data_IF_026149100571
#
_entry.id   IF_026149100571
#
_cell.length_a   1.000
_cell.length_b   1.000
_cell.length_c   1.000
_cell.angle_alpha   90.00
_cell.angle_beta   90.00
_cell.angle_gamma   90.00
#
_symmetry.space_group_name_H-M   'P 1'
#
loop_
_entity.id
_entity.type
_entity.pdbx_description
1 polymer ?
#
# COMPACT_ATOMS: atom_id res chain seq x y z
N UNK A 1 -4.43 -5.41 -18.25
CA UNK A 1 -4.33 -6.48 -17.33
C UNK A 1 -4.42 -7.49 -17.27
N UNK A 2 -3.23 -8.43 -16.75
CA UNK A 2 -2.57 -9.60 -17.03
C UNK A 2 -2.67 -10.50 -15.80
N UNK A 3 -2.66 -11.68 -15.83
CA UNK A 3 -3.19 -12.82 -14.46
C UNK A 3 -1.67 -13.62 -14.82
N UNK A 4 -0.78 -13.31 -13.16
CA UNK A 4 0.07 -14.48 -13.46
C UNK A 4 0.14 -15.55 -12.45
N UNK A 5 0.25 -16.37 -12.54
CA UNK A 5 0.79 -17.71 -11.34
C UNK A 5 1.73 -17.74 -11.21
N UNK A 6 1.98 -17.25 -9.30
CA UNK A 6 2.67 -17.13 -8.33
C UNK A 6 2.35 -17.52 -7.55
N UNK A 7 3.85 -18.70 -6.71
CA UNK A 7 4.07 -19.30 -5.67
C UNK A 7 2.41 -20.19 -5.71
N UNK A 8 2.02 -20.76 -6.80
CA UNK A 8 1.01 -21.56 -6.64
C UNK A 8 -0.70 -20.55 -6.47
N UNK A 9 -0.37 -19.47 -6.46
CA UNK A 9 -2.06 -18.45 -6.58
C UNK A 9 -1.85 -17.28 -7.53
N UNK A 10 -2.94 -16.95 -7.40
CA UNK A 10 -3.39 -15.85 -9.07
C UNK A 10 -2.78 -14.54 -8.19
N UNK A 11 -2.04 -13.60 -9.08
CA UNK A 11 -1.58 -12.27 -9.27
C UNK A 11 -1.90 -11.55 -10.20
N UNK A 12 -2.77 -10.40 -9.92
CA UNK A 12 -3.64 -9.72 -11.27
C UNK A 12 -2.57 -8.32 -11.25
N UNK A 13 -2.14 -8.04 -12.37
CA UNK A 13 -0.65 -7.12 -12.38
C UNK A 13 -1.91 -5.93 -13.18
N UNK A 14 -2.33 -4.60 -13.27
CA UNK A 14 -2.37 -4.01 -14.07
C UNK A 14 -1.10 -3.13 -15.08
N UNK A 15 -0.75 -2.82 -16.64
CA UNK A 15 0.21 -2.45 -16.99
C UNK A 15 -0.11 -1.35 -17.72
N UNK A 16 0.34 -0.34 -17.75
CA UNK A 16 0.29 0.98 -18.71
C UNK A 16 1.85 1.52 -19.23
N UNK A 17 1.86 2.12 -20.02
CA UNK A 17 3.05 2.76 -20.72
C UNK A 17 3.77 1.61 -21.76
N UNK A 18 4.55 2.35 -21.83
CA UNK A 18 5.66 1.60 -23.35
C UNK A 18 6.71 0.82 -22.42
N UNK A 19 7.39 -0.19 -23.25
CA UNK A 19 8.10 -1.06 -22.46
C UNK A 19 9.99 -0.78 -22.58
N UNK A 20 10.13 0.40 -23.20
CA UNK A 20 11.09 0.86 -23.52
C UNK A 20 11.41 2.19 -22.15
N UNK A 21 10.11 2.15 -21.40
CA UNK A 21 10.71 3.21 -20.58
C UNK A 21 10.97 2.82 -19.12
N UNK A 22 11.10 3.78 -18.10
CA UNK A 22 11.75 3.08 -17.27
C UNK A 22 10.42 2.45 -16.18
N UNK A 23 10.63 1.40 -15.49
CA UNK A 23 9.72 0.03 -15.55
C UNK A 23 9.48 0.94 -13.40
N UNK A 24 8.03 1.35 -13.27
CA UNK A 24 7.78 1.63 -12.08
C UNK A 24 6.47 0.73 -11.24
N UNK A 25 6.56 -0.43 -10.66
CA UNK A 25 5.78 -0.96 -9.63
C UNK A 25 4.97 0.49 -8.53
N UNK A 26 3.48 -0.24 -8.45
CA UNK A 26 2.39 0.41 -7.51
C UNK A 26 2.31 -0.75 -6.65
N UNK A 27 2.83 -0.41 -5.39
CA UNK A 27 1.74 -1.41 -3.81
C UNK A 27 0.95 -0.78 -3.58
N UNK A 28 -0.20 -1.27 -3.20
CA UNK A 28 -1.75 -0.49 -2.51
C UNK A 28 -1.27 -0.94 -0.71
N UNK A 29 -2.21 0.15 -0.50
CA UNK A 29 -2.48 -0.77 0.94
C UNK A 29 -3.43 -1.67 1.39
N UNK A 30 -3.72 -1.61 2.67
CA UNK A 30 -4.70 -3.08 3.26
C UNK A 30 -6.04 -2.95 3.14
N UNK A 31 -6.50 -3.95 3.35
CA UNK A 31 -7.64 -4.26 4.06
C UNK A 31 -8.67 -4.29 2.92
N UNK A 32 -9.40 -2.95 2.77
CA UNK A 32 -10.38 -2.95 1.26
C UNK A 32 -10.12 -2.48 -0.08
N UNK A 33 -8.09 -2.28 0.12
CA UNK A 33 -7.90 -1.40 -0.52
C UNK A 33 -7.52 -2.23 -1.85
N UNK A 34 -6.78 -1.74 -3.10
CA UNK A 34 -6.41 -2.34 -4.68
C UNK A 34 -6.06 -1.34 -5.29
N UNK A 35 -5.38 -1.37 -6.75
CA UNK A 35 -4.82 -1.13 -7.19
C UNK A 35 -5.54 -0.09 -7.89
N UNK A 36 -6.66 -0.40 -8.32
CA UNK A 36 -7.71 0.43 -8.89
C UNK A 36 -8.45 1.51 -8.29
N UNK A 37 -8.11 0.91 -7.21
CA UNK A 37 -9.22 2.34 -6.23
C UNK A 37 -8.16 3.33 -5.98
N UNK A 38 -6.42 2.69 -5.19
CA UNK A 38 -5.69 3.86 -4.32
C UNK A 38 -4.91 4.51 -5.76
N UNK A 39 -4.74 3.87 -6.85
CA UNK A 39 -4.00 4.24 -7.72
C UNK A 39 -4.91 5.13 -8.95
N UNK A 40 -5.84 5.38 -8.77
CA UNK A 40 -6.80 5.78 -10.05
C UNK A 40 -6.25 7.44 -10.68
N UNK A 41 -6.17 7.63 -9.70
CA UNK A 41 -5.21 9.15 -10.36
C UNK A 41 -3.92 8.96 -10.86
N UNK A 42 -2.66 8.21 -10.54
CA UNK A 42 -1.86 8.42 -10.23
C UNK A 42 -1.35 7.20 -11.38
N UNK A 43 -2.02 6.04 -11.27
CA UNK A 43 -1.56 4.90 -12.64
C UNK A 43 -1.47 5.69 -13.96
N UNK A 44 -2.92 6.27 -13.89
CA UNK A 44 -2.63 6.93 -15.89
C UNK A 44 -1.59 7.96 -15.97
N UNK A 45 -1.12 8.86 -14.73
CA UNK A 45 -0.09 9.90 -15.32
C UNK A 45 1.22 9.35 -15.59
N UNK A 46 1.68 8.51 -14.44
CA UNK A 46 2.59 7.46 -14.65
C UNK A 46 3.39 6.63 -15.96
N UNK A 47 1.40 6.31 -16.57
CA UNK A 47 1.86 5.67 -17.55
C UNK A 47 2.07 5.97 -19.05
N UNK A 48 1.67 7.94 -19.01
CA UNK A 48 2.35 8.35 -20.04
C UNK A 48 3.78 8.72 -20.06
N UNK A 49 4.44 8.77 -19.14
CA UNK A 49 6.24 8.77 -19.26
C UNK A 49 6.99 7.29 -19.13
N UNK A 50 6.43 6.00 -18.30
CA UNK A 50 7.11 4.95 -17.66
C UNK A 50 6.20 3.96 -17.95
N UNK A 51 6.93 2.58 -17.49
CA UNK A 51 6.57 1.95 -17.47
C UNK A 51 5.78 1.23 -16.43
N UNK A 52 4.89 1.17 -15.93
CA UNK A 52 3.84 1.28 -14.65
C UNK A 52 3.34 -0.27 -14.99
N UNK A 53 3.55 -0.59 -13.21
CA UNK A 53 3.08 -2.20 -12.83
C UNK A 53 2.28 -1.77 -11.63
N UNK A 54 0.75 -1.65 -11.78
CA UNK A 54 0.15 -1.86 -10.42
C UNK A 54 -0.54 -3.14 -10.03
N UNK A 55 -0.22 -3.68 -8.79
CA UNK A 55 -0.44 -5.04 -8.73
C UNK A 55 -1.04 -4.93 -7.47
N UNK A 56 -2.30 -5.95 -7.74
CA UNK A 56 -3.21 -6.16 -6.67
C UNK A 56 -2.33 -7.49 -5.59
N UNK A 57 -2.04 -6.76 -4.34
CA UNK A 57 -1.38 -7.93 -3.37
C UNK A 57 -2.43 -9.29 -3.22
N UNK A 58 -2.21 -10.77 -3.07
CA UNK A 58 -2.88 -11.45 -2.57
C UNK A 58 -4.28 -11.02 -1.72
N UNK A 59 -5.20 -11.64 -2.14
CA UNK A 59 -6.38 -11.35 -1.52
C UNK A 59 -6.41 -10.19 -1.80
N UNK A 60 -6.53 -9.40 -2.57
CA UNK A 60 -6.99 -8.25 -2.81
C UNK A 60 -7.47 -7.97 -4.39
N UNK A 61 -8.45 -7.21 -4.65
CA UNK A 61 -8.82 -6.80 -6.04
C UNK A 61 -8.42 -8.24 -6.53
N UNK A 62 -8.06 -8.45 -7.73
CA UNK A 62 -8.30 -9.33 -8.99
C UNK A 62 -7.04 -10.84 -8.25
N UNK A 63 -6.69 -10.12 -7.42
CA UNK A 63 -5.42 -11.36 -6.76
C UNK A 63 -6.41 -12.58 -5.89
N UNK A 64 -7.20 -13.38 -6.32
CA UNK A 64 -7.75 -14.22 -5.11
C UNK A 64 -8.54 -15.60 -6.21
N UNK A 65 -8.70 -16.78 -6.00
CA UNK A 65 -8.43 -16.83 -4.29
C UNK A 65 -6.92 -17.09 -4.09
N UNK A 66 -6.70 -16.98 -2.70
CA UNK A 66 -5.57 -17.45 -1.73
C UNK A 66 -5.85 -18.31 -0.58
N UNK A 67 -4.79 -19.37 -0.89
CA UNK A 67 -4.73 -20.65 -0.01
C UNK A 67 -3.86 -20.22 1.20
N UNK A 68 -3.99 -20.55 2.47
CA UNK A 68 -3.11 -20.53 3.31
C UNK A 68 -2.54 -19.31 4.22
N UNK A 69 -2.10 -19.28 5.00
CA UNK A 69 -1.64 -17.93 5.68
C UNK A 69 -0.69 -16.72 4.64
N UNK A 70 -1.05 -15.70 4.44
CA UNK A 70 -0.12 -14.81 4.12
C UNK A 70 0.22 -13.78 5.07
N UNK A 71 1.34 -14.44 6.17
CA UNK A 71 2.65 -13.45 6.83
C UNK A 71 3.22 -12.55 6.06
N UNK A 72 3.90 -11.84 6.56
CA UNK A 72 4.65 -10.97 5.51
C UNK A 72 6.13 -11.73 4.78
N UNK A 73 6.58 -13.22 5.30
CA UNK A 73 7.92 -13.58 4.49
C UNK A 73 6.87 -14.05 3.36
N UNK A 74 5.90 -14.47 3.42
CA UNK A 74 5.13 -15.02 1.99
C UNK A 74 4.64 -14.04 1.54
N UNK A 75 4.23 -13.34 1.41
CA UNK A 75 4.02 -11.80 0.96
C UNK A 75 5.27 -11.42 0.27
N UNK A 76 6.66 -11.26 0.81
CA UNK A 76 7.37 -10.99 0.13
C UNK A 76 8.25 -12.15 -1.12
N UNK A 77 7.81 -13.31 -0.80
CA UNK A 77 8.58 -14.22 -1.60
C UNK A 77 7.77 -14.39 -2.96
N UNK A 78 5.97 -13.85 -2.87
CA UNK A 78 5.16 -13.77 -3.48
C UNK A 78 5.26 -12.44 -4.39
N UNK A 79 6.19 -11.48 -4.02
CA UNK A 79 6.56 -10.31 -4.63
C UNK A 79 7.56 -10.55 -5.41
N UNK A 80 8.75 -11.42 -4.71
CA UNK A 80 10.17 -11.24 -5.62
C UNK A 80 10.03 -12.34 -6.52
N UNK A 81 8.74 -13.28 -6.60
CA UNK A 81 8.69 -14.25 -8.17
C UNK A 81 7.69 -13.24 -9.00
N UNK A 82 6.92 -12.47 -8.68
CA UNK A 82 6.00 -11.44 -9.35
C UNK A 82 6.99 -10.79 -10.17
N UNK A 83 7.62 -10.03 -9.71
CA UNK A 83 8.96 -9.24 -10.36
C UNK A 83 10.01 -9.90 -11.00
N UNK A 84 10.01 -10.94 -10.54
CA UNK A 84 10.77 -12.03 -11.96
C UNK A 84 10.03 -12.50 -12.83
N UNK A 85 8.69 -12.80 -12.72
CA UNK A 85 7.85 -13.21 -14.06
C UNK A 85 7.63 -12.02 -14.96
N UNK A 86 7.62 -10.49 -14.24
CA UNK A 86 7.50 -9.55 -14.91
C UNK A 86 9.01 -8.86 -15.71
N UNK A 87 9.87 -9.59 -15.50
CA UNK A 87 11.27 -9.42 -16.02
C UNK A 87 11.43 -7.57 -15.26
N UNK A 88 11.56 -7.44 -14.01
CA UNK A 88 11.64 -6.11 -13.38
C UNK A 88 13.59 -6.77 -12.78
N UNK A 89 14.75 -6.40 -13.54
CA UNK A 89 15.96 -6.17 -13.55
C UNK A 89 15.99 -5.30 -11.90
N UNK A 90 15.82 -4.39 -12.55
CA UNK A 90 16.05 -2.73 -11.78
C UNK A 90 14.55 -2.08 -12.23
N UNK A 91 14.12 -1.30 -11.22
CA UNK A 91 12.88 -0.58 -10.99
C UNK A 91 12.62 -0.01 -10.05
N UNK A 92 11.66 1.22 -9.88
CA UNK A 92 11.47 2.19 -8.91
C UNK A 92 10.03 1.06 -8.42
N UNK A 93 9.49 1.48 -6.73
CA UNK A 93 8.38 1.00 -6.24
C UNK A 93 7.56 2.33 -5.91
N UNK A 94 6.36 2.37 -5.83
CA UNK A 94 5.68 3.56 -5.16
C UNK A 94 4.93 2.57 -4.06
N UNK A 95 4.84 2.74 -2.84
CA UNK A 95 3.92 1.89 -1.69
C UNK A 95 3.23 3.16 -0.82
N UNK A 96 1.90 2.79 -0.62
CA UNK A 96 1.01 3.28 0.18
C UNK A 96 0.67 2.26 1.44
N UNK A 97 1.15 2.60 2.87
CA UNK A 97 0.67 1.97 3.61
C UNK A 97 1.75 0.64 3.87
N UNK A 98 1.00 -0.87 4.13
CA UNK A 98 0.96 -1.44 3.67
C UNK A 98 2.10 -1.70 2.64
N UNK A 99 1.37 -1.49 1.39
CA UNK A 99 2.77 -1.41 0.14
C UNK A 99 3.70 -1.24 0.41
N UNK A 100 3.90 0.24 1.04
CA UNK A 100 5.15 0.97 1.70
C UNK A 100 6.16 0.12 2.77
N UNK A 101 5.45 -0.25 3.34
CA UNK A 101 6.14 -1.20 4.36
C UNK A 101 7.08 -2.18 4.00
N UNK A 102 6.33 -2.80 2.61
CA UNK A 102 6.81 -3.97 1.76
C UNK A 102 7.76 -3.76 0.81
N UNK A 103 7.40 -2.37 -0.03
CA UNK A 103 8.59 -1.97 -0.43
C UNK A 103 9.76 -1.14 0.25
N UNK A 104 10.10 -0.77 1.43
CA UNK A 104 10.88 -0.78 2.27
C UNK A 104 11.57 -1.74 2.84
N UNK A 105 10.83 -3.51 2.76
CA UNK A 105 11.61 -4.61 2.98
C UNK A 105 12.26 -5.46 2.07
N UNK A 106 11.79 -4.84 0.90
CA UNK A 106 12.21 -5.42 -0.23
C UNK A 106 13.24 -5.01 -1.04
N UNK A 107 13.09 -3.70 -0.68
CA UNK A 107 14.46 -2.36 -0.93
C UNK A 107 15.80 -2.83 -0.09
N UNK A 108 15.21 -3.66 0.94
CA UNK A 108 16.39 -4.08 2.10
C UNK A 108 16.92 -5.35 2.11
N UNK A 109 16.40 -5.90 1.34
CA UNK A 109 16.54 -7.73 1.03
C UNK A 109 17.24 -7.17 -0.28
N UNK A 110 17.02 -6.53 -1.34
CA UNK A 110 17.42 -6.92 -3.08
C UNK A 110 17.60 -5.22 -3.82
N UNK A 111 18.26 -4.02 -2.43
CA UNK A 111 19.31 -2.71 -2.53
C UNK A 111 19.43 -2.60 -4.26
N UNK A 112 19.83 -3.71 -4.95
CA UNK A 112 20.95 -3.61 -6.42
C UNK A 112 19.72 -3.97 -7.23
N UNK A 113 18.16 -4.04 -6.87
CA UNK A 113 16.78 -4.13 -7.80
C UNK A 113 16.19 -2.76 -7.51
N UNK A 114 16.72 -1.56 -7.19
CA UNK A 114 15.68 -0.67 -6.40
C UNK A 114 16.46 0.51 -7.10
N UNK A 115 15.41 1.22 -7.90
CA UNK A 115 16.51 2.22 -8.69
C UNK A 115 16.23 3.38 -7.56
N UNK A 116 14.34 3.55 -7.02
CA UNK A 116 14.23 4.68 -5.95
C UNK A 116 12.97 4.31 -5.73
N UNK A 117 12.80 4.60 -4.04
CA UNK A 117 11.31 4.58 -3.87
C UNK A 117 10.35 5.65 -3.51
N UNK A 118 9.26 5.45 -3.47
CA UNK A 118 7.85 6.50 -3.28
C UNK A 118 7.40 6.06 -2.36
N UNK A 119 6.89 6.93 -1.12
CA UNK A 119 6.65 6.14 0.42
C UNK A 119 5.79 6.91 0.63
N UNK A 120 4.33 6.54 0.76
CA UNK A 120 3.09 7.11 1.03
C UNK A 120 2.64 6.36 2.42
N UNK A 121 3.30 7.28 3.61
CA UNK A 121 2.51 7.03 4.60
C UNK A 121 2.84 5.33 5.23
N UNK A 122 4.30 4.44 4.65
CA UNK A 122 4.65 3.12 4.89
C UNK A 122 4.06 2.67 6.31
N UNK A 123 3.49 1.35 6.27
CA UNK A 123 3.37 0.71 7.76
C UNK A 123 4.77 0.06 8.08
N UNK A 124 4.70 0.25 9.39
CA UNK A 124 5.45 -0.78 9.94
C UNK A 124 6.73 0.42 10.64
N UNK A 125 6.23 1.52 10.94
CA UNK A 125 7.24 2.83 11.43
C UNK A 125 7.27 2.84 13.15
N UNK A 126 5.92 2.51 13.20
CA UNK A 126 5.54 2.61 14.55
C UNK A 126 5.74 1.82 15.66
N UNK A 127 6.06 2.35 17.07
CA UNK A 127 5.81 0.79 17.70
C UNK A 127 4.72 0.06 18.33
N UNK A 128 3.94 1.06 18.03
CA UNK A 128 2.36 0.95 18.92
C UNK A 128 1.61 1.60 17.94
N UNK A 129 -0.28 1.12 18.11
CA UNK A 129 -1.12 1.35 17.77
C UNK A 129 -2.04 2.06 18.55
N UNK A 130 -2.83 2.67 18.43
CA UNK A 130 -3.80 3.43 19.75
C UNK A 130 -4.87 2.19 19.71
N UNK A 131 -4.92 2.27 21.30
CA UNK A 131 -6.21 1.35 22.01
C UNK A 131 -5.29 -0.36 21.43
N UNK A 132 -4.43 -0.33 21.79
CA UNK A 132 -3.72 -1.61 21.27
C UNK A 132 -4.08 -2.70 22.00
N UNK A 133 -4.31 -2.95 23.07
CA UNK A 133 -4.68 -4.02 24.01
C UNK A 133 -6.29 -4.17 23.19
N UNK A 134 -6.72 -3.50 22.99
CA UNK A 134 -8.39 -3.85 23.00
C UNK A 134 -8.50 -4.17 20.87
N UNK A 135 -7.60 -3.78 20.47
CA UNK A 135 -7.63 -4.20 19.34
C UNK A 135 -6.67 -5.10 19.05
N UNK A 136 -5.97 -6.01 20.21
CA UNK A 136 -5.34 -7.22 19.83
C UNK A 136 -6.34 -8.21 20.42
N UNK A 137 -7.41 -7.84 21.50
CA UNK A 137 -8.41 -9.05 21.96
C UNK A 137 -9.29 -9.33 21.12
N UNK A 138 -9.56 -7.90 20.18
CA UNK A 138 -10.83 -7.95 19.29
C UNK A 138 -10.07 -8.89 17.68
N UNK A 139 -8.65 -8.71 17.62
CA UNK A 139 -8.41 -9.61 16.48
C UNK A 139 -8.08 -10.92 16.83
N UNK A 140 -7.96 -11.34 18.23
CA UNK A 140 -7.72 -12.44 18.54
C UNK A 140 -8.98 -13.21 19.26
N UNK A 141 -10.16 -12.62 19.22
CA UNK A 141 -11.99 -13.08 19.42
C UNK A 141 -12.54 -14.16 18.35
N UNK A 142 -12.20 -15.01 18.52
CA UNK A 142 -12.95 -16.20 17.45
C UNK A 142 -14.07 -15.49 16.81
N UNK A 143 -14.04 -15.53 15.71
CA UNK A 143 -15.17 -14.76 14.50
C UNK A 143 -15.73 -13.60 14.61
N UNK A 144 -14.91 -12.76 15.09
CA UNK A 144 -14.90 -11.31 14.88
C UNK A 144 -14.99 -10.23 13.94
N UNK A 145 -13.40 -11.03 13.38
CA UNK A 145 -13.12 -10.57 11.92
C UNK A 145 -14.38 -10.88 10.93
N UNK A 146 -14.88 -12.12 10.90
CA UNK A 146 -15.75 -12.43 9.77
C UNK A 146 -17.52 -11.96 10.23
N UNK A 147 -17.84 -11.67 11.64
CA UNK A 147 -18.98 -11.13 12.20
C UNK A 147 -19.41 -9.68 11.32
N UNK A 148 -17.54 -8.88 11.56
CA UNK A 148 -17.87 -7.56 10.61
C UNK A 148 -18.28 -7.74 9.02
N UNK A 149 -17.50 -8.43 8.12
CA UNK A 149 -17.63 -9.52 7.27
C UNK A 149 -18.83 -9.17 6.71
N UNK A 150 -19.57 -10.27 7.38
CA UNK A 150 -21.16 -10.37 7.08
C UNK A 150 -21.99 -9.45 7.39
N UNK A 151 -21.61 -8.02 8.13
CA UNK A 151 -22.20 -6.81 8.21
C UNK A 151 -22.21 -6.13 6.79
N UNK A 152 -20.77 -5.47 6.72
CA UNK A 152 -20.40 -5.04 5.32
C UNK A 152 -20.94 -5.55 4.17
N UNK A 153 -20.76 -6.97 3.72
CA UNK A 153 -21.43 -7.84 2.57
C UNK A 153 -23.04 -7.54 2.49
N UNK A 154 -23.47 -6.89 3.60
CA UNK A 154 -25.01 -7.01 3.09
C UNK A 154 -25.31 -5.40 2.87
N UNK A 155 -24.55 -4.29 3.14
CA UNK A 155 -24.85 -3.07 3.38
C UNK A 155 -24.98 -3.02 1.50
N UNK A 156 -25.99 -2.28 1.53
CA UNK A 156 -26.47 -1.29 -0.01
C UNK A 156 -25.41 -0.20 -0.48
N UNK A 157 -25.40 0.46 -1.64
CA UNK A 157 -24.44 1.22 -2.54
C UNK A 157 -24.40 2.89 -1.50
N UNK A 158 -25.75 3.17 -0.94
CA UNK A 158 -25.81 4.67 -0.46
C UNK A 158 -24.70 4.34 1.00
N UNK A 159 -25.09 2.90 1.65
CA UNK A 159 -24.19 3.01 3.04
C UNK A 159 -22.80 2.41 2.57
N UNK A 160 -22.25 1.86 1.10
CA UNK A 160 -21.13 1.73 1.29
C UNK A 160 -20.71 2.51 0.52
N UNK A 161 -21.23 4.01 0.24
CA UNK A 161 -20.78 5.15 -0.30
C UNK A 161 -20.29 6.13 1.11
N UNK A 162 -21.15 5.97 2.23
CA UNK A 162 -21.04 6.53 3.78
C UNK A 162 -19.90 6.02 4.30
N UNK A 163 -19.78 4.44 3.93
CA UNK A 163 -18.54 4.17 4.42
C UNK A 163 -16.86 4.82 3.78
N UNK A 164 -17.36 4.79 2.36
CA UNK A 164 -16.04 5.20 1.33
C UNK A 164 -15.89 6.89 1.97
N UNK A 165 -16.90 7.31 2.36
CA UNK A 165 -16.65 9.08 2.86
C UNK A 165 -15.97 9.05 4.62
N UNK A 166 -16.36 7.82 4.87
CA UNK A 166 -15.53 7.51 6.48
C UNK A 166 -13.80 7.78 6.29
N UNK A 167 -13.27 7.20 4.97
CA UNK A 167 -12.42 6.69 5.19
C UNK A 167 -11.41 8.52 4.53
N UNK A 168 -11.93 9.05 3.88
CA UNK A 168 -11.08 10.48 4.10
C UNK A 168 -11.59 11.37 5.20
N UNK A 169 -10.52 12.20 5.03
CA UNK A 169 -10.20 13.39 5.69
C UNK A 169 -11.33 14.48 6.05
N UNK A 170 -11.50 14.76 6.50
CA UNK A 170 -13.03 15.79 7.01
C UNK A 170 -12.71 16.86 5.94
N UNK A 171 -13.65 17.18 5.28
CA UNK A 171 -13.40 18.08 4.40
C UNK A 171 -13.09 18.02 2.88
N UNK A 172 -12.57 16.64 2.50
CA UNK A 172 -12.01 15.82 1.42
C UNK A 172 -12.89 15.17 0.68
N UNK A 173 -13.40 15.19 -0.33
CA UNK A 173 -14.16 13.97 -0.85
C UNK A 173 -13.41 13.62 -2.35
N UNK A 174 -13.51 12.24 -2.87
CA UNK A 174 -13.57 11.68 -4.10
C UNK A 174 -13.60 12.68 -4.90
N UNK A 175 -12.50 12.31 -6.01
CA UNK A 175 -13.51 12.97 -7.26
C UNK A 175 -14.16 12.07 -8.03
N UNK A 176 -14.07 10.69 -8.18
CA UNK A 176 -15.05 9.53 -8.63
C UNK A 176 -15.80 8.98 -7.29
N UNK A 177 -16.50 9.48 -6.68
CA UNK A 177 -17.36 8.63 -5.09
C UNK A 177 -17.88 7.30 -6.00
N UNK A 178 -18.70 7.41 -7.11
CA UNK A 178 -19.53 6.24 -7.75
C UNK A 178 -18.79 5.14 -8.17
N UNK A 179 -17.74 5.68 -9.22
CA UNK A 179 -16.98 4.59 -9.31
C UNK A 179 -15.59 3.90 -7.83
N UNK A 180 -15.35 4.63 -6.90
CA UNK A 180 -14.53 4.14 -6.19
C UNK A 180 -15.75 3.43 -4.91
N UNK A 181 -17.23 3.84 -4.81
CA UNK A 181 -17.98 2.45 -4.33
C UNK A 181 -18.30 1.80 -4.64
N UNK A 182 -18.18 1.61 -6.26
CA UNK A 182 -18.45 0.43 -6.82
C UNK A 182 -17.07 -0.48 -6.70
N UNK A 183 -15.56 0.25 -6.93
CA UNK A 183 -14.22 -0.74 -6.28
C UNK A 183 -14.88 -1.37 -4.80
N UNK A 184 -15.14 -0.79 -3.66
CA UNK A 184 -15.15 -0.71 -2.93
C UNK A 184 -16.09 -2.16 -2.24
N UNK A 185 -17.72 -2.06 -2.75
CA UNK A 185 -18.08 -3.04 -2.78
C UNK A 185 -18.12 -4.05 -2.85
N UNK A 186 -17.35 -4.17 -4.59
CA UNK A 186 -17.08 -5.47 -4.78
C UNK A 186 -15.44 -6.11 -4.29
N UNK A 187 -14.45 -5.29 -4.04
CA UNK A 187 -13.76 -5.51 -3.04
C UNK A 187 -14.31 -6.39 -1.54
N UNK A 188 -15.21 -5.69 -0.58
CA UNK A 188 -16.17 -6.05 0.19
C UNK A 188 -16.71 -7.49 -0.03
N UNK A 189 -16.93 -7.58 -1.24
CA UNK A 189 -17.80 -8.75 -1.63
C UNK A 189 -16.67 -10.13 -1.93
N UNK A 190 -16.21 -9.70 -2.84
CA UNK A 190 -14.65 -10.71 -3.06
C UNK A 190 -14.37 -11.10 -1.58
N UNK A 191 -13.76 -10.62 -1.03
CA UNK A 191 -13.09 -11.12 0.71
C UNK A 191 -14.28 -11.86 1.01
N UNK A 192 -15.69 -11.23 1.35
CA UNK A 192 -16.74 -12.32 2.21
C UNK A 192 -16.43 -13.73 1.15
N UNK A 193 -16.68 -13.57 -0.40
CA UNK A 193 -17.30 -14.77 -0.77
C UNK A 193 -16.11 -16.20 -0.93
N UNK A 194 -14.84 -15.10 -0.98
CA UNK A 194 -13.16 -16.16 -0.91
C UNK A 194 -12.86 -16.34 0.90
N UNK A 195 -14.11 -16.40 1.66
CA UNK A 195 -13.66 -16.40 2.80
C UNK A 195 -12.95 -15.80 3.90
N UNK A 196 -11.62 -14.48 3.14
CA UNK A 196 -11.11 -14.02 3.62
C UNK A 196 -11.67 -12.96 5.00
N UNK A 197 -10.56 -12.64 5.70
CA UNK A 197 -10.94 -11.41 6.57
C UNK A 197 -11.01 -10.08 5.75
N UNK A 198 -11.21 -9.15 6.58
CA UNK A 198 -11.15 -7.68 6.48
C UNK A 198 -9.73 -7.04 6.42
N UNK A 199 -9.52 -7.74 7.64
CA UNK A 199 -7.93 -7.51 7.78
C UNK A 199 -6.63 -8.38 7.56
N UNK A 200 -5.81 -8.39 6.86
CA UNK A 200 -4.89 -9.15 6.27
C UNK A 200 -4.24 -9.87 7.45
N UNK A 201 -3.47 -10.89 7.15
CA UNK A 201 -2.94 -11.75 8.13
C UNK A 201 -1.59 -10.92 8.97
N UNK A 202 -0.93 -10.37 7.60
CA UNK A 202 0.25 -9.86 8.17
C UNK A 202 -0.08 -8.95 9.30
N UNK A 203 -1.00 -7.88 9.23
CA UNK A 203 -1.54 -7.10 10.38
C UNK A 203 -2.01 -7.58 11.52
N UNK A 204 -2.95 -8.96 11.02
CA UNK A 204 -2.89 -9.66 12.28
C UNK A 204 -1.90 -9.98 13.39
N UNK A 205 -1.23 -10.27 12.69
CA UNK A 205 0.28 -11.23 12.65
C UNK A 205 1.49 -10.25 13.84
N UNK A 206 1.20 -8.99 13.41
CA UNK A 206 2.16 -7.97 13.55
C UNK A 206 1.67 -7.34 15.12
N UNK A 207 0.38 -7.40 15.47
CA UNK A 207 -0.18 -6.91 16.46
C UNK A 207 -0.28 -7.71 17.84
N UNK A 208 0.41 -7.39 18.17
CA UNK A 208 0.83 -8.14 19.99
C UNK A 208 -0.17 -7.46 20.96
N UNK A 209 -0.17 -7.68 22.22
CA UNK A 209 -0.98 -6.86 23.16
C UNK A 209 -0.43 -5.79 23.53
N UNK A 210 1.04 -5.27 23.79
CA UNK A 210 1.72 -4.28 24.38
C UNK A 210 2.80 -3.65 23.47
N UNK A 211 3.08 -4.06 22.39
CA UNK A 211 3.54 -3.79 21.16
C UNK A 211 3.54 -4.18 19.80
N UNK A 212 3.72 -3.75 18.53
CA UNK A 212 3.93 -4.05 17.36
C UNK A 212 5.25 -5.11 17.56
N UNK A 213 4.92 -6.46 16.83
CA UNK A 213 6.47 -7.14 16.49
C UNK A 213 7.14 -7.15 14.99
N UNK A 214 6.27 -6.07 14.28
CA UNK A 214 6.86 -6.03 12.94
C UNK A 214 7.54 -4.01 13.49
N UNK A 215 8.84 -3.79 12.94
CA UNK A 215 9.31 -2.27 13.05
C UNK A 215 10.08 -2.73 12.10
N UNK A 216 9.74 -1.42 10.61
CA UNK A 216 11.11 -1.54 9.91
C UNK A 216 12.27 -0.43 9.99
N UNK A 217 12.41 0.24 10.96
CA UNK A 217 13.30 1.20 11.30
C UNK A 217 14.44 0.36 10.82
N UNK A 218 14.89 -0.43 11.30
CA UNK A 218 16.29 -1.20 10.94
C UNK A 218 16.13 -1.41 9.68
N UNK A 219 15.40 -1.82 8.85
CA UNK A 219 15.23 -2.10 7.11
C UNK A 219 15.56 -0.23 6.33
N UNK A 220 14.66 0.39 7.12
CA UNK A 220 14.52 2.04 6.45
C UNK A 220 16.66 2.30 6.80
N UNK A 221 16.76 1.89 7.65
CA UNK A 221 18.31 2.21 7.95
C UNK A 221 19.69 1.86 6.84
N UNK A 222 19.07 0.18 6.06
CA UNK A 222 19.96 -0.26 5.30
C UNK A 222 19.61 0.59 3.81
N UNK A 223 18.37 1.39 3.29
CA UNK A 223 17.84 1.88 2.38
C UNK A 223 19.10 3.03 1.84
N UNK A 224 19.85 2.30 0.62
CA UNK A 224 20.73 3.65 -0.29
C UNK A 224 19.90 4.15 -1.60
N UNK A 225 18.89 3.75 -1.72
CA UNK A 225 18.71 4.31 -3.42
C UNK A 225 17.84 5.81 -2.79
N UNK A 226 17.27 6.50 -3.56
CA UNK A 226 16.82 8.26 -3.23
C UNK A 226 15.46 7.57 -3.20
N UNK A 227 14.79 8.40 -2.17
CA UNK A 227 13.61 8.34 -1.31
C UNK A 227 12.74 9.36 -1.05
N UNK A 228 11.52 9.40 -1.72
CA UNK A 228 10.44 10.44 -1.43
C UNK A 228 9.64 9.74 -0.47
N UNK A 229 9.25 10.04 0.28
CA UNK A 229 7.85 10.30 1.86
C UNK A 229 7.28 11.11 1.81
N UNK A 230 6.18 10.82 1.23
CA UNK A 230 4.64 11.51 1.29
C UNK A 230 3.98 11.33 2.40
N UNK A 231 3.24 12.46 3.18
CA UNK A 231 2.57 12.07 4.73
C UNK A 231 1.39 13.09 4.48
N UNK A 232 0.08 12.82 4.96
CA UNK A 232 -0.87 13.73 4.49
C UNK A 232 -1.00 14.67 6.01
N UNK A 233 -1.14 16.26 5.54
CA UNK A 233 -0.96 16.75 7.03
C UNK A 233 -1.75 16.78 8.59
N UNK A 234 -2.90 15.91 8.22
CA UNK A 234 -4.08 15.69 8.79
C UNK A 234 -4.43 14.16 9.14
N UNK A 235 -3.04 13.26 8.58
CA UNK A 235 -2.96 12.20 9.04
C UNK A 235 -2.67 11.39 10.26
N UNK A 236 -3.33 10.48 10.83
CA UNK A 236 -3.72 9.76 11.94
C UNK A 236 -3.15 8.64 12.57
N UNK A 237 -3.02 8.05 10.96
CA UNK A 237 -2.71 6.67 11.24
C UNK A 237 -0.98 6.35 11.35
N UNK A 238 0.04 7.46 11.10
CA UNK A 238 1.25 7.06 11.26
C UNK A 238 1.58 8.85 11.20
N UNK A 239 2.47 9.04 12.50
CA UNK A 239 2.63 10.44 13.19
C UNK A 239 3.93 10.59 12.37
N UNK A 240 3.67 12.12 12.27
CA UNK A 240 4.82 12.74 11.44
C UNK A 240 6.47 12.65 12.05
N UNK A 241 6.54 12.41 13.40
CA UNK A 241 7.84 12.28 14.23
C UNK A 241 8.32 10.70 13.88
N UNK A 242 7.65 10.07 13.38
CA UNK A 242 8.17 8.20 13.09
C UNK A 242 8.33 8.54 11.57
N UNK A 243 7.58 9.07 10.62
CA UNK A 243 8.14 9.31 9.27
C UNK A 243 9.46 10.46 9.19
N UNK A 244 9.79 11.12 9.84
CA UNK A 244 11.24 12.19 9.97
C UNK A 244 12.34 11.27 10.88
N UNK A 245 12.02 10.32 11.52
CA UNK A 245 13.04 9.73 12.07
C UNK A 245 13.10 8.93 11.47
N UNK A 246 12.31 7.69 10.24
CA UNK A 246 12.67 6.89 9.27
C UNK A 246 13.74 7.57 8.35
N UNK A 247 12.84 8.90 8.05
CA UNK A 247 13.33 9.70 6.60
C UNK A 247 15.21 10.18 7.22
N UNK A 248 15.87 10.25 8.66
CA UNK A 248 16.75 10.41 9.57
C UNK A 248 17.70 8.85 9.38
N UNK A 249 17.40 8.25 9.70
CA UNK A 249 17.73 7.11 9.54
C UNK A 249 17.92 6.79 7.76
N UNK A 250 17.38 6.87 6.86
CA UNK A 250 17.84 6.48 5.48
C UNK A 250 18.74 7.63 5.45
N UNK A 251 18.97 8.75 5.53
CA UNK A 251 20.21 9.39 5.25
C UNK A 251 21.25 9.31 5.70
N UNK A 252 21.30 8.18 7.14
CA UNK A 252 22.36 8.06 8.24
C UNK A 252 23.22 6.94 7.17
N UNK A 253 22.58 6.29 6.33
CA UNK A 253 23.14 5.45 5.28
C UNK A 253 23.62 6.38 3.91
N UNK A 254 23.22 7.30 3.72
CA UNK A 254 23.43 8.20 2.84
C UNK A 254 22.39 8.20 1.73
N UNK A 255 21.34 7.48 1.21
CA UNK A 255 20.49 7.89 0.73
C UNK A 255 19.79 9.40 0.60
N UNK A 256 19.54 9.91 -0.45
CA UNK A 256 19.24 10.85 -0.42
C UNK A 256 17.63 10.95 -0.08
N UNK A 257 17.13 11.08 1.06
CA UNK A 257 15.33 11.04 1.36
C UNK A 257 15.30 12.28 1.88
N UNK A 258 13.81 12.23 1.10
CA UNK A 258 13.07 13.82 1.22
C UNK A 258 11.91 13.42 1.82
N UNK A 259 11.14 14.06 3.00
CA UNK A 259 10.16 14.39 3.14
C UNK A 259 8.94 15.41 2.99
N UNK A 260 7.87 14.87 2.40
CA UNK A 260 6.87 15.91 1.98
C UNK A 260 5.47 16.14 2.66
N UNK A 261 5.40 16.76 3.37
CA UNK A 261 3.99 17.11 3.98
C UNK A 261 3.12 17.82 3.24
N UNK A 262 1.66 17.02 2.93
CA UNK A 262 0.64 17.11 1.78
C UNK A 262 -0.79 18.12 2.35
N UNK A 263 -0.47 19.24 1.92
CA UNK A 263 -1.74 20.00 3.02
C UNK A 263 -3.23 19.92 2.85
N UNK A 264 -4.14 19.85 3.66
CA UNK A 264 -5.03 19.22 3.36
C UNK A 264 -5.60 17.79 3.50
N UNK A 265 -4.76 16.65 3.11
CA UNK A 265 -4.85 15.31 3.09
C UNK A 265 -4.50 14.34 4.62
N UNK A 266 -5.30 13.28 4.41
CA UNK A 266 -5.04 12.11 5.49
C UNK A 266 -4.33 11.27 5.01
N UNK A 267 -4.37 9.91 4.89
CA UNK A 267 -4.08 8.58 5.45
C UNK A 267 -3.50 8.10 3.46
N UNK A 268 -4.53 8.12 3.05
CA UNK A 268 -5.00 7.75 1.44
C UNK A 268 -4.84 9.29 0.88
N UNK A 269 -4.04 10.06 0.72
CA UNK A 269 -3.30 11.10 -0.03
C UNK A 269 -3.30 10.54 -1.28
N UNK A 270 -2.97 10.25 -1.81
CA UNK A 270 -3.13 9.58 -3.36
C UNK A 270 -4.72 9.88 -3.78
N UNK A 271 -5.93 9.55 -3.34
CA UNK A 271 -7.14 10.21 -3.68
C UNK A 271 -8.04 11.51 -3.17
N UNK A 272 -7.04 11.83 -1.51
CA UNK A 272 -7.59 13.18 -1.15
C UNK A 272 -6.97 14.49 -2.05
N UNK A 273 -5.69 14.17 -2.60
CA UNK A 273 -4.48 15.23 -3.05
C UNK A 273 -4.55 15.11 -4.21
N UNK A 274 -5.17 14.45 -5.57
CA UNK A 274 -4.51 13.57 -6.46
C UNK A 274 -3.43 14.30 -7.43
N UNK A 275 -3.90 15.69 -7.47
CA UNK A 275 -3.04 16.18 -8.26
C UNK A 275 -1.23 16.98 -7.22
N UNK A 276 -2.08 17.33 -6.36
CA UNK A 276 -0.08 17.32 -5.50
C UNK A 276 0.28 16.55 -4.99
N UNK A 277 -0.14 14.56 -4.73
CA UNK A 277 0.45 13.58 -5.09
C UNK A 277 0.95 13.62 -5.68
N UNK A 278 0.15 13.46 -7.18
CA UNK A 278 1.05 13.37 -8.82
C UNK A 278 2.00 14.33 -9.08
N UNK A 279 2.09 15.35 -8.80
CA UNK A 279 3.13 16.50 -8.98
C UNK A 279 4.57 16.29 -8.35
N UNK A 280 4.27 15.84 -6.94
CA UNK A 280 5.15 15.60 -6.36
C UNK A 280 6.39 14.18 -6.86
N UNK A 281 5.49 13.18 -6.95
CA UNK A 281 5.79 12.00 -7.65
C UNK A 281 6.62 12.38 -8.99
N UNK A 282 5.97 13.21 -9.70
CA UNK A 282 6.45 13.13 -10.92
C UNK A 282 7.86 14.35 -11.20
N UNK A 283 7.89 14.50 -10.15
CA UNK A 283 8.88 15.76 -9.92
C UNK A 283 9.86 14.89 -9.37
N UNK A 284 10.08 14.03 -8.48
CA UNK A 284 11.13 13.48 -8.12
C UNK A 284 11.51 12.51 -8.84
N UNK A 285 10.92 11.60 -10.04
CA UNK A 285 11.21 10.71 -11.16
C UNK A 285 12.11 11.90 -11.79
N UNK A 286 11.89 12.81 -12.48
CA UNK A 286 12.99 13.93 -13.00
C UNK A 286 13.75 13.68 -12.41
N UNK A 287 13.68 13.70 -11.35
CA UNK A 287 15.26 13.95 -10.96
C UNK A 287 16.23 12.95 -10.84
N UNK A 288 15.43 11.58 -10.62
CA UNK A 288 16.20 10.23 -10.27
C UNK A 288 16.03 9.09 -11.69
N UNK A 289 15.48 9.45 -12.28
CA UNK A 289 15.18 8.59 -13.80
C UNK A 289 15.81 9.07 -14.83
N UNK A 290 15.73 10.78 -14.91
CA UNK A 290 16.24 11.09 -16.21
C UNK A 290 17.71 10.98 -16.69
#
# INVERSE_FOLDING_TARGET
KRMLTVCGGPVCVYEAGESNCAPIVLLHGAMYDESRFIWDALFPALGERYHVFAIDTPRHGGSRPWEGELDRARLLEILTETFSLLGLDRFSIIGLSMGGGLAIEFASLHPEKIASLVLFEPGGLGEHVDLQLITWLYLKTPGMLRMLSRRYVKLQDPAIEKLLFTIFTKGTKPQNPARLTAILKDEIRGKFECGENDMDDWQIGAIAPFHLKWNLLEQVRSIACPTLWLRGEKSTLVKQSEMERAVALARENGAQAELKVIPNAGHILPLEQPEQANAEVLAFFDQTLS
#
